data_IF_153712219857
#
_entry.id   IF_153712219857
#
_cell.length_a   1.000
_cell.length_b   1.000
_cell.length_c   1.000
_cell.angle_alpha   90.00
_cell.angle_beta   90.00
_cell.angle_gamma   90.00
#
_symmetry.space_group_name_H-M   'P 1'
#
loop_
_entity.id
_entity.type
_entity.pdbx_description
1 polymer ?
#
# COMPACT_ATOMS: atom_id res chain seq x y z
N UNK A 1 -41.84 24.31 -31.53
CA UNK A 1 -40.75 23.92 -30.97
C UNK A 1 -40.35 23.79 -29.58
N UNK A 2 -40.66 22.77 -29.02
CA UNK A 2 -40.15 22.53 -28.16
C UNK A 2 -38.68 22.03 -28.00
N UNK A 3 -38.11 22.51 -26.77
CA UNK A 3 -36.30 22.24 -26.74
C UNK A 3 -36.15 21.49 -25.54
N UNK A 4 -35.58 20.49 -26.04
CA UNK A 4 -35.22 18.80 -25.26
C UNK A 4 -33.89 19.33 -25.04
N UNK A 5 -33.84 19.33 -23.04
CA UNK A 5 -33.20 19.65 -22.82
C UNK A 5 -32.37 18.64 -21.98
N UNK A 6 -31.25 17.89 -22.75
CA UNK A 6 -30.63 16.95 -22.79
C UNK A 6 -29.35 17.31 -21.63
N UNK A 7 -29.78 16.66 -20.20
CA UNK A 7 -29.48 16.75 -18.53
C UNK A 7 -28.09 15.61 -19.17
N UNK A 8 -26.88 16.17 -19.43
CA UNK A 8 -25.67 15.57 -19.19
C UNK A 8 -24.88 14.86 -17.51
N UNK A 9 -25.46 13.69 -17.60
CA UNK A 9 -25.27 13.09 -16.44
C UNK A 9 -23.84 12.58 -16.10
N UNK A 10 -23.10 13.54 -15.25
CA UNK A 10 -21.78 13.65 -15.33
C UNK A 10 -21.42 12.03 -14.20
N UNK A 11 -21.40 10.97 -14.57
CA UNK A 11 -20.89 9.91 -13.99
C UNK A 11 -19.68 10.36 -13.50
N UNK A 12 -19.02 10.91 -12.44
CA UNK A 12 -18.05 10.91 -11.58
C UNK A 12 -17.76 9.32 -10.88
N UNK A 13 -17.25 8.91 -12.20
CA UNK A 13 -16.34 7.73 -11.52
C UNK A 13 -15.27 7.69 -10.27
N UNK A 14 -15.74 7.80 -9.03
CA UNK A 14 -14.61 7.38 -8.23
C UNK A 14 -14.03 6.25 -8.46
N UNK A 15 -12.85 6.14 -9.24
CA UNK A 15 -12.12 4.94 -8.73
C UNK A 15 -11.54 4.46 -7.68
N UNK A 16 -12.40 3.78 -6.52
CA UNK A 16 -12.08 3.03 -5.71
C UNK A 16 -10.41 2.62 -5.93
N UNK A 17 -9.61 3.14 -4.94
CA UNK A 17 -8.64 2.72 -4.76
C UNK A 17 -8.77 1.65 -3.78
N UNK A 18 -8.59 0.62 -4.19
CA UNK A 18 -8.44 -0.91 -3.05
C UNK A 18 -7.18 -0.75 -2.84
N UNK A 19 -6.69 -0.24 -1.39
CA UNK A 19 -5.83 -0.05 -1.08
C UNK A 19 -5.57 -1.71 -0.63
N UNK A 20 -3.88 -1.89 -1.24
CA UNK A 20 -3.34 -3.10 -0.73
C UNK A 20 -3.17 -3.36 1.04
N UNK A 21 -4.13 -4.18 1.62
CA UNK A 21 -3.67 -3.95 2.77
C UNK A 21 -3.02 -5.07 3.27
N UNK A 22 -3.03 -6.27 3.01
CA UNK A 22 -1.91 -7.40 3.44
C UNK A 22 -1.02 -7.13 4.01
N UNK A 23 -0.72 -7.53 4.87
CA UNK A 23 0.68 -7.33 5.69
C UNK A 23 0.53 -7.93 7.52
N UNK A 24 1.06 -7.97 8.32
CA UNK A 24 1.44 -7.90 10.05
C UNK A 24 0.98 -6.57 10.33
N UNK A 25 0.19 -6.68 10.92
CA UNK A 25 -0.98 -5.26 11.83
C UNK A 25 -0.89 -5.62 13.59
N UNK A 26 -0.41 -4.69 14.28
CA UNK A 26 -0.33 -4.47 15.58
C UNK A 26 -0.20 -3.47 16.05
N UNK A 27 -0.23 -2.95 17.55
CA UNK A 27 -0.11 -1.76 18.24
C UNK A 27 1.28 -1.67 19.27
N UNK A 28 2.40 -0.84 18.44
CA UNK A 28 3.82 -0.67 19.02
C UNK A 28 3.65 -0.81 20.33
N UNK A 29 2.87 -0.31 21.39
CA UNK A 29 2.19 0.32 22.99
C UNK A 29 1.66 -1.04 23.45
N UNK A 30 1.07 -2.15 23.12
CA UNK A 30 0.47 -3.23 23.27
C UNK A 30 1.51 -4.46 22.53
N UNK A 31 2.54 -4.82 22.76
CA UNK A 31 3.58 -5.88 22.63
C UNK A 31 2.85 -7.55 23.09
N UNK A 32 2.54 -8.12 22.77
CA UNK A 32 2.23 -10.02 22.67
C UNK A 32 1.05 -9.65 22.00
N UNK A 33 0.10 -8.90 21.15
CA UNK A 33 -0.85 -9.33 20.39
C UNK A 33 -0.63 -8.99 18.97
N UNK A 34 -0.92 -9.40 17.89
CA UNK A 34 -0.94 -8.80 16.59
C UNK A 34 -1.79 -9.26 15.71
N UNK A 35 -2.35 -9.18 14.47
CA UNK A 35 -3.03 -9.71 13.15
C UNK A 35 -2.45 -9.99 11.83
N UNK A 36 -2.81 -10.47 11.24
CA UNK A 36 -2.42 -10.50 9.55
C UNK A 36 -3.75 -10.21 8.75
N UNK A 37 -3.60 -9.35 7.77
CA UNK A 37 -4.62 -9.05 6.73
C UNK A 37 -3.94 -9.49 5.77
N UNK A 38 -4.44 -10.32 5.24
CA UNK A 38 -5.12 -11.29 3.75
C UNK A 38 -6.11 -10.76 3.16
N UNK A 39 -5.46 -9.88 1.92
CA UNK A 39 -6.55 -9.28 1.05
C UNK A 39 -6.41 -9.42 -0.39
N UNK A 40 -7.84 -10.03 -0.68
CA UNK A 40 -8.34 -10.43 -2.21
C UNK A 40 -9.54 -9.64 -2.67
N UNK A 41 -9.13 -8.82 -3.46
CA UNK A 41 -9.87 -7.98 -4.21
C UNK A 41 -10.38 -7.06 -3.11
N UNK A 42 -11.74 -6.71 -2.86
CA UNK A 42 -12.72 -6.05 -1.71
C UNK A 42 -12.75 -6.92 -0.51
N UNK A 43 -12.19 -8.20 -0.65
CA UNK A 43 -12.00 -8.89 0.60
C UNK A 43 -10.95 -9.31 1.26
N UNK A 44 -11.03 -9.01 2.38
CA UNK A 44 -9.96 -9.49 3.47
C UNK A 44 -10.13 -10.32 4.58
N UNK A 45 -9.29 -11.79 4.49
CA UNK A 45 -9.46 -12.10 5.80
C UNK A 45 -8.39 -12.21 7.12
N UNK A 46 -8.73 -12.24 7.71
CA UNK A 46 -8.24 -12.09 8.94
C UNK A 46 -7.93 -12.59 10.26
N UNK A 47 -6.78 -13.49 10.67
CA UNK A 47 -6.60 -13.61 12.14
C UNK A 47 -6.04 -13.05 13.00
N UNK A 48 -6.10 -12.74 14.25
CA UNK A 48 -5.68 -12.51 15.30
C UNK A 48 -5.44 -12.95 16.51
N UNK A 49 -4.49 -12.60 17.09
CA UNK A 49 -3.90 -13.35 18.44
C UNK A 49 -3.88 -12.57 19.57
N UNK A 50 -4.58 -13.02 20.91
CA UNK A 50 -5.14 -11.96 21.70
C UNK A 50 -5.04 -12.59 23.22
N UNK A 51 -5.25 -12.32 24.61
CA UNK A 51 -4.88 -13.07 25.43
C UNK A 51 -6.69 -13.53 25.94
N UNK A 52 -7.22 -14.48 26.68
CA UNK A 52 -8.30 -14.59 27.11
C UNK A 52 -8.29 -14.11 28.20
N UNK A 53 -9.61 -14.40 29.06
CA UNK A 53 -9.84 -14.32 30.25
C UNK A 53 -8.80 -14.83 31.38
N UNK A 54 -8.53 -16.13 31.21
CA UNK A 54 -7.26 -16.93 31.76
C UNK A 54 -6.01 -16.32 31.40
N UNK A 55 -5.88 -15.56 30.88
CA UNK A 55 -4.41 -15.16 30.49
C UNK A 55 -3.78 -16.19 29.69
N UNK A 56 -4.34 -16.66 28.90
CA UNK A 56 -4.11 -17.68 28.28
C UNK A 56 -3.99 -17.28 26.36
N UNK A 57 -3.30 -17.61 25.40
CA UNK A 57 -3.19 -17.51 24.26
C UNK A 57 -4.43 -17.77 23.58
N UNK A 58 -5.48 -17.06 23.11
CA UNK A 58 -6.60 -17.25 22.25
C UNK A 58 -6.26 -16.41 20.76
N UNK A 59 -7.04 -16.87 19.62
CA UNK A 59 -7.01 -16.54 18.49
C UNK A 59 -8.77 -16.19 17.53
N UNK A 60 -8.60 -15.59 17.00
CA UNK A 60 -10.25 -15.46 16.49
C UNK A 60 -9.79 -15.28 14.66
N UNK A 61 -10.80 -15.25 14.32
CA UNK A 61 -10.83 -15.14 12.57
C UNK A 61 -12.57 -14.31 12.31
N UNK A 62 -12.03 -13.55 10.70
CA UNK A 62 -13.06 -13.23 10.90
C UNK A 62 -12.12 -13.01 8.70
N UNK A 63 -13.49 -12.91 8.30
CA UNK A 63 -13.80 -12.56 6.75
C UNK A 63 -13.95 -11.12 6.68
N UNK A 64 -13.68 -10.03 5.98
CA UNK A 64 -14.29 -8.34 5.92
C UNK A 64 -13.87 -8.38 4.89
N UNK A 65 -15.45 -8.07 4.65
CA UNK A 65 -16.00 -7.25 3.24
C UNK A 65 -16.07 -5.47 2.88
N UNK A 66 -15.97 -4.91 1.69
CA UNK A 66 -15.34 -3.42 1.85
C UNK A 66 -17.11 -3.27 1.85
N UNK A 67 -17.33 -1.95 2.91
CA UNK A 67 -18.45 -1.81 3.36
C UNK A 67 -19.16 -0.38 1.69
N UNK A 68 -17.87 0.25 0.90
CA UNK A 68 -18.70 0.83 0.02
C UNK A 68 -18.29 1.69 0.56
N UNK A 69 -17.52 2.28 1.34
CA UNK A 69 -17.63 3.85 1.88
C UNK A 69 -15.50 3.84 2.57
N UNK A 70 -15.71 3.45 3.54
CA UNK A 70 -13.92 3.46 4.04
C UNK A 70 -13.44 1.91 4.89
N UNK A 71 -15.00 1.32 5.17
CA UNK A 71 -14.47 0.11 5.82
C UNK A 71 -14.73 -1.30 5.54
N UNK A 72 -13.90 -2.28 6.31
CA UNK A 72 -14.30 -3.67 5.89
C UNK A 72 -14.61 -4.21 7.29
N UNK A 73 -15.98 -4.87 7.38
CA UNK A 73 -16.66 -5.23 7.85
C UNK A 73 -17.40 -7.37 7.63
N UNK A 74 -16.82 -7.85 8.61
CA UNK A 74 -17.56 -8.69 8.99
C UNK A 74 -18.15 -9.83 9.96
N UNK A 75 -18.09 -11.17 10.13
CA UNK A 75 -18.49 -11.56 11.14
C UNK A 75 -17.04 -12.30 12.18
N UNK A 76 -17.29 -12.47 13.28
CA UNK A 76 -16.16 -12.83 14.15
C UNK A 76 -16.47 -14.36 14.53
N UNK A 77 -15.25 -15.02 14.07
CA UNK A 77 -15.59 -16.68 14.99
C UNK A 77 -14.59 -16.65 15.91
N UNK A 78 -14.39 -17.68 16.69
CA UNK A 78 -13.77 -18.71 17.23
C UNK A 78 -13.66 -19.94 16.75
N UNK A 79 -12.89 -20.61 16.76
CA UNK A 79 -12.68 -22.00 16.01
C UNK A 79 -11.78 -22.98 17.24
N UNK A 80 -12.97 -24.05 17.41
CA UNK A 80 -12.02 -25.49 18.03
C UNK A 80 -11.62 -26.50 16.59
N UNK A 81 -10.58 -27.09 17.03
CA UNK A 81 -10.57 -28.69 16.36
C UNK A 81 -9.44 -29.79 16.87
N UNK A 82 -9.33 -30.22 16.13
CA UNK A 82 -8.55 -31.81 16.11
C UNK A 82 -7.00 -31.41 17.05
N UNK A 83 -6.78 -31.60 17.91
CA UNK A 83 -4.93 -31.55 18.34
C UNK A 83 -4.27 -31.76 17.57
N UNK A 84 -2.65 -30.78 17.48
CA UNK A 84 -1.93 -30.85 16.17
C UNK A 84 -0.98 -32.34 15.79
N UNK A 85 -0.66 -32.89 17.33
CA UNK A 85 -0.48 -34.23 17.17
C UNK A 85 -1.11 -35.27 16.95
N UNK A 86 -2.36 -35.09 16.51
CA UNK A 86 -3.25 -36.56 15.88
C UNK A 86 -3.77 -36.25 14.68
N UNK A 87 -4.04 -37.55 14.02
CA UNK A 87 -4.95 -37.56 12.68
C UNK A 87 -5.69 -36.18 12.67
N UNK A 88 -5.93 -35.99 11.74
CA UNK A 88 -6.89 -34.74 11.39
C UNK A 88 -8.38 -34.59 11.44
N UNK A 89 -9.10 -34.60 12.01
CA UNK A 89 -10.68 -35.17 11.66
C UNK A 89 -11.33 -33.60 11.50
N UNK A 90 -11.91 -33.56 10.40
CA UNK A 90 -12.44 -32.37 10.01
C UNK A 90 -13.84 -32.44 11.00
N UNK A 91 -14.30 -33.37 11.22
CA UNK A 91 -15.72 -33.63 11.73
C UNK A 91 -15.77 -32.79 13.14
N UNK A 92 -14.80 -32.80 13.64
CA UNK A 92 -14.12 -32.01 15.03
C UNK A 92 -14.16 -30.74 14.64
N UNK A 93 -13.99 -30.21 13.94
CA UNK A 93 -14.13 -29.03 13.32
C UNK A 93 -15.10 -27.88 13.89
N UNK A 94 -15.43 -27.01 14.53
CA UNK A 94 -16.59 -26.25 14.80
C UNK A 94 -15.66 -24.75 14.66
N UNK A 95 -16.74 -23.77 14.12
CA UNK A 95 -16.33 -22.44 13.89
C UNK A 95 -17.99 -21.77 14.48
N UNK A 96 -17.60 -21.34 15.79
CA UNK A 96 -18.89 -20.22 16.72
C UNK A 96 -18.70 -18.76 16.03
N UNK A 97 -19.88 -18.43 15.86
CA UNK A 97 -19.88 -16.74 16.07
C UNK A 97 -19.91 -16.35 17.00
N UNK A 98 -18.89 -15.41 17.15
CA UNK A 98 -18.92 -14.94 18.51
C UNK A 98 -18.89 -12.59 18.78
N UNK A 99 -19.19 -12.51 17.56
CA UNK A 99 -19.40 -11.68 17.33
C UNK A 99 -19.14 -11.03 15.76
N UNK A 100 -18.64 -9.60 15.66
CA UNK A 100 -18.14 -8.84 14.79
C UNK A 100 -17.01 -8.45 14.87
N UNK A 101 -16.44 -8.39 13.50
CA UNK A 101 -15.26 -7.53 13.63
C UNK A 101 -15.14 -5.70 12.16
N UNK A 102 -14.75 -5.11 13.05
CA UNK A 102 -14.10 -4.01 11.41
C UNK A 102 -12.60 -3.36 11.23
N UNK A 103 -12.42 -3.25 10.28
CA UNK A 103 -11.53 -2.61 10.19
C UNK A 103 -11.18 -1.44 9.21
N UNK A 104 -10.86 -0.18 10.01
CA UNK A 104 -11.05 1.19 8.45
C UNK A 104 -9.31 1.41 8.68
N UNK A 105 -9.18 1.11 7.44
CA UNK A 105 -7.75 1.97 7.47
C UNK A 105 -8.06 3.43 7.12
N UNK A 106 -7.10 3.72 7.66
CA UNK A 106 -6.83 5.79 7.69
C UNK A 106 -5.33 6.34 6.57
N UNK A 107 -4.14 5.61 6.68
CA UNK A 107 -3.10 5.60 6.03
C UNK A 107 -2.73 4.40 5.89
N UNK A 108 -1.89 4.53 4.74
CA UNK A 108 -1.43 3.26 3.98
C UNK A 108 -0.68 2.26 5.43
N UNK A 109 -0.15 3.12 5.94
CA UNK A 109 0.46 2.84 7.16
C UNK A 109 -0.29 2.69 8.59
N UNK A 110 -1.70 2.90 8.71
CA UNK A 110 -2.15 3.32 9.92
C UNK A 110 -3.61 2.90 9.64
N UNK A 111 -4.50 2.17 10.70
CA UNK A 111 -5.45 1.43 10.66
C UNK A 111 -6.46 1.69 12.13
N UNK A 112 -7.83 1.48 11.69
CA UNK A 112 -8.37 1.05 13.48
C UNK A 112 -8.93 -0.01 12.99
N UNK A 113 -9.00 -0.79 14.03
CA UNK A 113 -9.50 -2.01 14.40
C UNK A 113 -10.46 -1.93 15.61
N UNK A 114 -11.59 -2.76 15.38
CA UNK A 114 -12.72 -2.91 16.09
C UNK A 114 -12.76 -4.12 16.14
N UNK A 115 -13.11 -4.92 17.34
CA UNK A 115 -14.19 -6.28 17.30
C UNK A 115 -15.41 -6.32 18.45
N UNK A 116 -16.26 -7.30 18.32
CA UNK A 116 -17.19 -7.27 19.45
C UNK A 116 -17.22 -8.63 19.72
N UNK A 117 -16.58 -9.15 20.68
CA UNK A 117 -16.41 -10.45 21.43
C UNK A 117 -17.62 -10.45 22.32
N UNK A 118 -18.73 -11.36 22.64
CA UNK A 118 -19.63 -12.09 23.62
C UNK A 118 -19.68 -10.45 24.25
N UNK A 119 -20.42 -9.45 23.62
CA UNK A 119 -20.97 -8.25 23.98
C UNK A 119 -19.78 -7.37 24.34
N UNK A 120 -18.38 -7.67 24.80
CA UNK A 120 -17.09 -6.95 25.22
C UNK A 120 -17.00 -6.24 23.55
N UNK A 121 -16.63 -4.23 23.82
CA UNK A 121 -16.66 -3.47 22.24
C UNK A 121 -14.43 -3.53 22.35
N UNK A 122 -13.71 -3.82 21.97
CA UNK A 122 -12.65 -3.76 21.83
C UNK A 122 -12.24 -2.62 20.73
N UNK A 123 -11.68 -1.34 20.89
CA UNK A 123 -10.94 -0.84 19.88
C UNK A 123 -9.05 -0.85 20.14
N UNK A 124 -8.79 -1.12 18.89
CA UNK A 124 -7.38 -0.31 18.59
C UNK A 124 -7.05 -0.01 17.53
N UNK A 125 -5.66 1.30 17.69
CA UNK A 125 -4.86 1.67 16.49
C UNK A 125 -3.93 1.09 16.63
N UNK A 126 -4.14 0.79 15.05
CA UNK A 126 -3.01 -0.47 14.36
C UNK A 126 -1.92 0.13 13.40
N UNK A 127 -0.78 -0.40 13.24
CA UNK A 127 0.07 0.20 12.34
C UNK A 127 1.04 -1.32 11.49
N UNK A 128 1.26 -1.04 10.53
CA UNK A 128 1.88 -2.44 10.05
C UNK A 128 3.28 -2.27 10.70
N UNK A 129 3.38 -3.73 10.80
CA UNK A 129 4.70 -4.16 11.30
C UNK A 129 5.87 -4.32 10.25
N UNK A 130 6.99 -3.64 10.54
CA UNK A 130 8.05 -3.71 9.65
C UNK A 130 9.09 -4.93 10.24
N UNK A 131 9.55 -6.29 9.75
CA UNK A 131 10.08 -7.16 10.12
C UNK A 131 11.67 -6.83 9.48
N UNK A 132 11.56 -6.29 8.28
CA UNK A 132 12.60 -6.09 7.15
C UNK A 132 12.62 -5.28 6.11
N UNK A 133 12.88 -3.69 6.33
CA UNK A 133 12.97 -2.94 5.51
C UNK A 133 13.13 -3.41 4.16
N UNK A 134 13.05 -3.37 3.20
CA UNK A 134 12.61 -3.57 1.30
C UNK A 134 14.43 -2.90 1.63
N UNK A 135 15.00 -3.64 0.72
CA UNK A 135 16.19 -2.87 -0.31
C UNK A 135 16.47 -3.01 -1.30
N UNK A 136 16.02 -2.21 -2.45
CA UNK A 136 15.72 -1.34 -3.79
C UNK A 136 17.11 -1.30 -4.15
N UNK A 137 18.11 -1.47 -3.69
CA UNK A 137 19.78 -1.46 -4.74
C UNK A 137 19.57 -2.43 -5.59
N UNK A 138 19.19 -2.02 -6.63
CA UNK A 138 18.89 -2.58 -8.03
C UNK A 138 19.12 -1.42 -9.25
N UNK A 139 19.53 -2.03 -10.55
CA UNK A 139 18.98 -1.07 -11.80
C UNK A 139 17.68 -2.11 -12.23
N UNK A 140 16.52 -0.88 -12.33
CA UNK A 140 15.09 -1.33 -12.34
C UNK A 140 14.95 -0.94 -14.30
N UNK A 141 14.29 -1.61 -15.19
CA UNK A 141 13.98 -1.06 -16.04
C UNK A 141 12.86 -1.44 -16.74
N UNK A 142 11.32 -0.19 -16.51
CA UNK A 142 10.03 -0.51 -16.78
C UNK A 142 10.05 0.98 -17.30
N UNK A 143 8.35 1.19 -17.17
CA UNK A 143 7.67 2.32 -17.93
C UNK A 143 7.01 2.92 -16.53
N UNK A 144 7.13 4.84 -16.77
CA UNK A 144 6.85 5.58 -16.21
C UNK A 144 5.55 6.38 -17.07
N UNK A 145 4.39 5.55 -16.48
CA UNK A 145 3.17 6.08 -17.12
C UNK A 145 2.71 7.40 -16.20
N UNK A 146 2.64 8.49 -16.77
CA UNK A 146 2.18 9.96 -16.09
C UNK A 146 1.24 11.00 -16.49
N UNK A 147 0.79 11.79 -15.69
CA UNK A 147 0.10 12.69 -15.94
C UNK A 147 1.04 13.94 -15.66
N UNK A 148 1.18 14.98 -16.85
CA UNK A 148 1.71 16.18 -16.51
C UNK A 148 1.12 17.35 -16.67
N UNK A 149 0.92 18.36 -15.37
CA UNK A 149 0.49 19.58 -15.94
C UNK A 149 0.77 20.70 -15.01
N UNK A 150 0.69 21.74 -14.78
CA UNK A 150 1.27 22.67 -14.16
C UNK A 150 2.21 23.90 -14.72
N UNK A 151 3.00 23.12 -16.29
CA UNK A 151 4.19 23.33 -17.17
C UNK A 151 3.75 25.18 -17.32
N UNK A 152 4.85 25.65 -17.20
CA UNK A 152 5.00 27.24 -17.92
C UNK A 152 5.04 27.05 -19.59
N UNK A 153 5.37 25.93 -19.94
CA UNK A 153 5.03 25.99 -21.41
C UNK A 153 3.78 24.69 -21.84
N UNK A 154 2.39 25.63 -21.84
CA UNK A 154 1.61 24.47 -21.89
C UNK A 154 1.50 23.25 -23.06
N UNK A 155 2.20 23.26 -23.78
CA UNK A 155 2.80 22.10 -24.94
C UNK A 155 3.40 20.97 -24.22
N UNK A 156 3.57 21.15 -22.48
CA UNK A 156 4.77 20.44 -22.11
C UNK A 156 3.17 19.59 -21.04
N UNK A 157 2.20 20.04 -20.86
CA UNK A 157 0.82 19.30 -20.36
C UNK A 157 0.35 17.87 -21.13
N UNK A 158 0.44 16.92 -20.37
CA UNK A 158 -0.26 15.85 -20.88
C UNK A 158 -0.07 14.00 -20.14
N UNK A 159 -0.35 13.62 -21.19
CA UNK A 159 -0.25 12.04 -20.57
C UNK A 159 1.22 11.28 -21.76
N UNK A 160 1.92 10.66 -20.34
CA UNK A 160 3.04 10.24 -20.89
C UNK A 160 2.92 8.69 -20.67
N UNK A 161 3.82 8.09 -21.73
CA UNK A 161 4.38 6.52 -21.21
C UNK A 161 5.71 6.36 -21.61
N UNK A 162 6.52 6.75 -20.22
CA UNK A 162 8.19 6.45 -20.69
C UNK A 162 8.84 5.37 -20.48
N UNK A 163 9.32 4.83 -21.23
CA UNK A 163 10.58 3.84 -20.80
C UNK A 163 11.96 4.56 -19.97
N UNK A 164 11.70 4.22 -18.78
CA UNK A 164 12.62 4.07 -18.07
C UNK A 164 13.78 3.02 -17.48
N UNK A 165 15.35 3.71 -17.55
CA UNK A 165 15.94 3.16 -16.00
C UNK A 165 16.33 3.55 -15.23
N UNK A 166 15.69 3.46 -13.87
CA UNK A 166 16.33 3.53 -12.64
C UNK A 166 17.65 3.00 -11.98
N UNK A 167 18.77 3.31 -11.76
CA UNK A 167 19.79 2.81 -10.74
C UNK A 167 19.28 3.51 -9.31
N UNK A 168 19.35 2.28 -8.30
CA UNK A 168 18.75 2.76 -7.30
C UNK A 168 20.11 2.47 -6.18
N UNK A 169 20.31 2.92 -5.26
CA UNK A 169 20.87 2.66 -4.03
C UNK A 169 20.33 3.18 -2.76
N UNK A 170 19.93 1.84 -1.83
CA UNK A 170 19.27 1.74 -0.77
C UNK A 170 20.41 1.57 0.58
N UNK A 171 20.23 2.50 1.27
CA UNK A 171 21.40 2.53 2.48
C UNK A 171 20.61 2.48 4.09
N UNK A 172 19.15 1.97 3.57
CA UNK A 172 18.43 1.26 4.39
C UNK A 172 17.37 3.09 5.04
N UNK A 173 18.13 4.03 4.76
CA UNK A 173 17.29 5.62 5.51
C UNK A 173 17.03 6.20 4.42
N UNK A 174 18.18 6.18 3.10
CA UNK A 174 18.06 7.03 2.30
C UNK A 174 18.08 6.29 0.62
N UNK A 175 17.59 6.55 0.00
CA UNK A 175 17.35 6.21 -1.55
C UNK A 175 18.18 7.53 -2.72
N UNK A 176 18.99 6.78 -3.42
CA UNK A 176 19.68 8.04 -3.98
C UNK A 176 20.29 7.15 -5.43
N UNK A 177 20.03 7.86 -6.47
CA UNK A 177 20.37 7.04 -7.93
C UNK A 177 20.58 7.74 -9.45
N UNK A 178 20.32 7.29 -10.26
CA UNK A 178 20.18 8.06 -11.31
C UNK A 178 18.42 7.64 -12.23
N UNK A 179 17.34 8.49 -12.68
CA UNK A 179 17.03 8.04 -13.63
C UNK A 179 16.92 8.49 -15.24
N UNK A 180 17.11 7.67 -15.99
CA UNK A 180 17.46 7.72 -17.58
C UNK A 180 15.99 7.56 -18.35
N UNK A 181 15.90 8.37 -18.94
CA UNK A 181 14.55 8.60 -20.07
C UNK A 181 15.40 8.51 -21.27
N UNK A 182 14.67 7.56 -21.86
CA UNK A 182 15.17 7.08 -23.78
C UNK A 182 16.65 7.40 -23.54
N UNK A 183 17.26 8.36 -24.12
CA UNK A 183 18.86 8.30 -24.64
C UNK A 183 18.88 9.92 -23.59
N UNK A 184 18.08 9.95 -22.77
CA UNK A 184 18.51 11.44 -22.59
C UNK A 184 19.72 10.93 -20.95
N UNK A 185 20.41 12.41 -20.88
CA UNK A 185 21.14 12.30 -19.69
C UNK A 185 20.63 11.71 -18.13
N UNK A 186 20.79 11.59 -17.25
CA UNK A 186 19.86 10.78 -16.11
C UNK A 186 19.85 12.13 -15.29
N UNK A 187 18.87 11.89 -14.75
CA UNK A 187 18.13 12.68 -13.17
C UNK A 187 18.92 12.13 -12.28
N UNK A 188 19.42 12.75 -11.43
CA UNK A 188 19.91 12.21 -10.06
C UNK A 188 18.89 12.64 -9.10
N UNK A 189 18.79 11.69 -8.05
CA UNK A 189 17.97 11.84 -7.10
C UNK A 189 18.41 11.65 -5.75
N UNK A 190 18.22 11.91 -4.64
CA UNK A 190 18.34 11.57 -3.21
C UNK A 190 17.02 12.08 -2.62
N UNK A 191 16.62 10.62 -1.69
CA UNK A 191 15.55 11.37 -0.79
C UNK A 191 15.52 10.50 0.60
N UNK A 192 15.10 10.37 1.54
CA UNK A 192 14.58 9.98 3.01
C UNK A 192 13.55 9.30 2.67
N UNK A 193 14.31 7.88 3.13
CA UNK A 193 13.09 6.55 3.05
C UNK A 193 12.81 6.50 4.25
N UNK A 194 11.00 5.82 3.98
CA UNK A 194 10.51 5.64 5.04
C UNK A 194 9.76 4.22 4.76
N UNK A 195 9.68 3.11 5.90
CA UNK A 195 8.90 1.83 5.47
C UNK A 195 8.21 1.65 6.80
N UNK A 196 6.91 1.07 6.21
CA UNK A 196 5.90 0.71 6.82
C UNK A 196 5.43 -0.74 6.85
N UNK A 197 5.48 -2.12 7.30
CA UNK A 197 5.63 -3.04 6.64
C UNK A 197 5.94 -3.32 5.57
N UNK A 198 5.58 -3.67 4.24
CA UNK A 198 6.36 -4.14 2.85
C UNK A 198 6.36 -2.64 2.56
N UNK A 199 5.93 -1.81 2.97
CA UNK A 199 5.60 -0.30 1.79
C UNK A 199 7.01 0.51 2.12
N UNK A 200 7.42 1.25 0.76
CA UNK A 200 8.22 1.92 0.80
C UNK A 200 7.68 3.42 0.53
N UNK A 201 7.99 4.37 1.18
CA UNK A 201 8.03 5.17 1.13
C UNK A 201 9.72 6.42 0.88
N UNK A 202 9.66 7.05 -0.23
CA UNK A 202 10.55 7.97 0.14
C UNK A 202 10.34 9.63 -0.91
N UNK A 203 10.97 10.29 0.48
CA UNK A 203 10.83 11.85 0.04
C UNK A 203 11.97 12.59 -0.24
N UNK A 204 12.22 13.27 -1.23
CA UNK A 204 13.34 13.74 -1.81
C UNK A 204 13.56 15.29 -2.93
N UNK A 205 14.49 15.11 -3.53
CA UNK A 205 14.98 15.79 -4.62
C UNK A 205 16.04 15.70 -5.89
N UNK A 206 15.74 16.03 -6.70
CA UNK A 206 16.12 15.85 -8.14
C UNK A 206 16.72 16.63 -8.92
N UNK A 207 17.93 16.23 -9.36
CA UNK A 207 18.44 17.85 -10.46
C UNK A 207 18.65 17.07 -11.78
N UNK A 208 18.53 17.71 -12.97
CA UNK A 208 18.75 17.20 -14.31
C UNK A 208 19.75 17.72 -14.86
N UNK A 209 21.16 17.13 -15.87
CA UNK A 209 21.74 18.38 -16.74
C UNK A 209 21.08 19.16 -17.75
N UNK A 210 19.93 18.88 -18.00
CA UNK A 210 19.23 20.12 -18.33
C UNK A 210 19.24 21.20 -17.90
N UNK A 211 19.18 21.40 -16.31
CA UNK A 211 18.96 22.39 -15.32
C UNK A 211 17.80 22.30 -14.64
N UNK A 212 16.65 21.19 -15.37
CA UNK A 212 15.61 20.76 -14.71
C UNK A 212 16.14 20.38 -12.81
N UNK A 213 15.15 20.89 -12.07
CA UNK A 213 15.52 20.76 -10.54
C UNK A 213 14.01 20.49 -9.70
N UNK A 214 14.15 19.79 -8.79
CA UNK A 214 12.95 19.92 -8.10
C UNK A 214 12.40 18.61 -6.84
N UNK A 215 11.42 18.52 -6.16
CA UNK A 215 11.31 17.83 -4.93
C UNK A 215 10.13 16.45 -5.84
N UNK A 216 10.10 15.49 -5.42
CA UNK A 216 9.36 14.36 -5.63
C UNK A 216 9.37 13.54 -4.28
N UNK A 217 8.14 12.47 -4.37
CA UNK A 217 7.44 11.56 -3.27
C UNK A 217 7.40 10.10 -4.01
N UNK A 218 7.60 9.62 -3.54
CA UNK A 218 7.27 7.83 -3.89
C UNK A 218 6.40 7.40 -2.44
N UNK A 219 5.13 7.54 -3.03
CA UNK A 219 4.97 6.73 -1.93
C UNK A 219 3.97 5.26 -2.56
N UNK A 220 3.64 4.66 -1.75
CA UNK A 220 3.03 3.14 -1.71
C UNK A 220 3.87 2.05 -2.50
N UNK A 221 5.28 2.15 -2.12
CA UNK A 221 5.92 1.55 -3.10
C UNK A 221 6.13 0.12 -2.51
N UNK A 222 5.67 -1.12 -4.00
CA UNK A 222 5.87 -2.58 -3.24
C UNK A 222 7.05 -2.54 -4.16
N UNK A 223 8.10 -3.17 -3.23
CA UNK A 223 9.03 -4.26 -3.98
C UNK A 223 8.63 -5.91 -3.55
N UNK A 224 8.86 -6.71 -4.59
CA UNK A 224 8.80 -7.52 -4.57
C UNK A 224 9.94 -8.40 -5.71
N UNK A 225 11.46 -9.19 -5.12
CA UNK A 225 12.63 -9.30 -5.09
C UNK A 225 12.73 -8.93 -6.52
N UNK A 226 12.11 -9.19 -7.74
CA UNK A 226 12.52 -9.05 -9.04
C UNK A 226 11.22 -7.84 -9.57
N UNK A 227 10.23 -7.19 -8.82
CA UNK A 227 9.77 -6.08 -9.40
C UNK A 227 9.56 -4.88 -8.52
N UNK A 228 9.76 -3.74 -8.94
CA UNK A 228 9.46 -2.28 -8.10
C UNK A 228 8.16 -1.59 -8.85
N UNK A 229 6.92 -1.35 -7.61
CA UNK A 229 5.68 -0.76 -8.33
C UNK A 229 5.62 0.58 -7.33
N UNK A 230 5.45 1.92 -7.61
CA UNK A 230 5.49 3.10 -7.06
C UNK A 230 4.72 3.97 -7.91
N UNK A 231 3.89 4.51 -7.04
CA UNK A 231 3.50 5.92 -7.26
C UNK A 231 4.99 6.83 -6.78
N UNK A 232 4.49 7.95 -7.99
CA UNK A 232 5.76 9.00 -7.40
C UNK A 232 4.78 10.25 -8.32
N UNK A 233 5.09 11.25 -7.55
CA UNK A 233 5.21 12.52 -7.71
C UNK A 233 6.33 13.34 -7.99
N UNK A 234 6.49 14.40 -8.81
CA UNK A 234 7.68 14.92 -9.23
C UNK A 234 7.22 16.38 -9.07
N UNK A 235 7.46 17.54 -8.65
CA UNK A 235 7.42 19.03 -8.90
C UNK A 235 8.35 19.68 -9.42
N UNK A 236 8.60 20.03 -10.41
CA UNK A 236 10.00 21.23 -10.93
C UNK A 236 9.85 22.55 -10.43
N UNK A 237 10.56 22.82 -9.89
CA UNK A 237 10.95 24.39 -9.38
C UNK A 237 11.29 25.36 -10.53
N UNK A 238 11.79 24.58 -11.45
CA UNK A 238 12.05 25.78 -12.81
C UNK A 238 11.40 26.07 -13.72
N UNK A 239 10.40 24.90 -14.29
CA UNK A 239 9.45 24.94 -15.45
C UNK A 239 7.92 24.99 -14.59
N UNK A 240 7.26 24.96 -13.71
CA UNK A 240 6.20 24.59 -12.78
C UNK A 240 5.37 23.38 -13.02
N UNK A 241 6.36 22.28 -13.41
CA UNK A 241 5.90 21.09 -14.04
C UNK A 241 5.54 20.45 -13.12
N UNK A 242 4.12 19.74 -12.77
CA UNK A 242 3.92 18.59 -11.81
C UNK A 242 3.71 17.76 -12.46
N UNK A 243 3.92 16.17 -11.96
CA UNK A 243 3.93 14.61 -12.49
C UNK A 243 3.62 14.15 -11.57
N UNK A 244 2.50 13.29 -12.15
CA UNK A 244 1.67 12.18 -11.35
C UNK A 244 1.63 11.29 -11.80
N UNK A 245 2.30 9.98 -11.26
CA UNK A 245 1.99 8.63 -12.14
C UNK A 245 2.74 7.49 -11.42
N UNK A 246 2.75 6.34 -12.32
CA UNK A 246 3.26 5.14 -11.57
C UNK A 246 4.45 4.71 -12.47
N UNK A 247 5.23 4.40 -11.65
CA UNK A 247 6.63 3.37 -11.82
C UNK A 247 6.48 1.99 -11.80
N UNK A 248 5.96 1.21 -13.46
CA UNK A 248 6.39 -0.67 -12.90
C UNK A 248 7.59 -0.61 -13.60
N UNK A 249 8.22 -1.40 -12.92
CA UNK A 249 9.44 -1.90 -13.38
C UNK A 249 10.60 -3.59 -12.72
N UNK A 250 10.88 -3.92 -13.78
CA UNK A 250 11.60 -5.63 -13.03
C UNK A 250 13.05 -5.39 -13.11
N UNK A 251 13.95 -5.76 -11.90
CA UNK A 251 15.05 -6.04 -11.73
C UNK A 251 15.87 -6.42 -13.29
N UNK A 252 17.22 -6.24 -13.67
CA UNK A 252 17.71 -7.14 -14.56
C UNK A 252 18.74 -8.21 -13.99
N UNK A 253 19.05 -8.06 -13.21
CA UNK A 253 19.71 -8.64 -12.49
C UNK A 253 18.39 -10.18 -12.28
N UNK A 254 17.65 -10.46 -12.57
CA UNK A 254 16.85 -11.37 -12.25
C UNK A 254 17.07 -12.47 -13.68
N UNK A 255 17.90 -12.52 -14.20
CA UNK A 255 18.05 -13.25 -15.42
C UNK A 255 19.27 -13.66 -15.44
#
# INVERSE_FOLDING_TARGET
>A
MKKMLISLLCCLTTTANAGFWSDLWWNPNESGWGMTLTQQDETIFTTFFVYGNDSKPTWFATTLDYDGTASYKGVLFQTVGSHYGKIFDPASVTATVVGTATFTPQFEAQGSFVYINSGVVVTKTITRQTFKSPDITDIWQGVFRNKVSGCVAASSNGTFNDGVLLEARDNGTTVSGNLYKGTQAACAFTGAKTTYGKILNVDGTYSCPSGDRGTFTIFNGQYLVTTLSVRMQLKSNVNGCFFDGFLGATTSSAF
#
